data_IF_828249399765
#
_entry.id   IF_828249399765
#
_cell.length_a   1.000
_cell.length_b   1.000
_cell.length_c   1.000
_cell.angle_alpha   90.00
_cell.angle_beta   90.00
_cell.angle_gamma   90.00
#
_symmetry.space_group_name_H-M   'P 1'
#
loop_
_entity.id
_entity.type
_entity.pdbx_description
1 polymer ?
#
# COMPACT_ATOMS: atom_id res chain seq x y z
N UNK A 1 -20.10 20.91 -7.21
CA UNK A 1 -19.69 22.03 -6.18
C UNK A 1 -18.03 21.67 -5.72
N UNK A 2 -16.95 22.42 -6.26
CA UNK A 2 -15.88 21.57 -5.51
C UNK A 2 -15.51 22.64 -4.50
N UNK A 3 -14.78 21.38 -3.39
CA UNK A 3 -14.39 21.44 -1.97
C UNK A 3 -13.02 22.51 -2.04
N UNK A 4 -13.49 23.39 -1.17
CA UNK A 4 -12.03 24.24 -0.99
C UNK A 4 -10.91 23.44 -0.11
N UNK A 5 -9.56 23.34 -0.73
CA UNK A 5 -9.02 22.88 0.55
C UNK A 5 -8.23 23.06 2.04
N UNK A 6 -8.79 24.76 2.08
CA UNK A 6 -8.06 25.23 3.34
C UNK A 6 -9.21 24.83 4.04
N UNK A 7 -10.32 24.83 3.73
CA UNK A 7 -11.83 24.92 4.73
C UNK A 7 -11.92 23.20 5.11
N UNK A 8 -11.05 22.12 4.73
CA UNK A 8 -10.99 20.96 5.30
C UNK A 8 -10.13 20.57 6.61
N UNK A 9 -10.73 20.31 7.70
CA UNK A 9 -10.10 20.06 8.97
C UNK A 9 -9.32 18.59 8.39
N UNK A 10 -8.44 18.27 7.81
CA UNK A 10 -7.35 17.09 7.69
C UNK A 10 -7.30 16.40 9.15
N UNK A 11 -7.85 14.89 9.52
CA UNK A 11 -6.92 14.48 10.82
C UNK A 11 -5.64 13.55 10.06
N UNK A 12 -5.18 13.84 11.17
CA UNK A 12 -3.22 13.16 10.47
C UNK A 12 -3.77 11.49 10.20
N UNK A 13 -4.17 10.77 10.39
CA UNK A 13 -4.22 9.22 10.83
C UNK A 13 -4.73 9.25 8.85
N UNK A 14 -5.14 9.99 8.25
CA UNK A 14 -5.62 10.10 6.93
C UNK A 14 -4.88 10.47 5.64
N UNK A 15 -3.95 11.07 6.17
CA UNK A 15 -2.75 11.89 5.40
C UNK A 15 -2.34 10.93 4.37
N UNK A 16 -2.04 9.89 4.91
CA UNK A 16 -0.97 9.25 4.42
C UNK A 16 -1.29 7.94 4.06
N UNK A 17 -1.33 7.55 2.89
CA UNK A 17 -2.00 6.08 2.28
C UNK A 17 -0.52 5.57 1.59
N UNK A 18 0.99 5.94 2.00
CA UNK A 18 1.78 4.97 1.45
C UNK A 18 1.97 3.59 2.39
N UNK A 19 2.24 2.23 2.00
CA UNK A 19 2.54 1.40 2.94
C UNK A 19 3.58 1.38 3.99
N UNK A 20 4.27 2.13 4.07
CA UNK A 20 5.23 3.09 4.79
C UNK A 20 4.73 3.34 6.18
N UNK A 21 3.53 4.14 6.11
CA UNK A 21 2.66 4.45 7.05
C UNK A 21 1.56 3.84 7.62
N UNK A 22 1.76 2.50 7.38
CA UNK A 22 1.03 0.99 7.87
C UNK A 22 1.45 1.19 9.00
N UNK A 23 0.99 0.98 10.08
CA UNK A 23 1.15 0.18 11.75
C UNK A 23 1.03 -1.20 11.03
N UNK A 24 2.59 -2.10 11.03
CA UNK A 24 2.50 -3.78 10.83
C UNK A 24 3.98 -4.13 10.65
N UNK A 25 3.87 -5.37 10.73
CA UNK A 25 5.40 -6.32 10.29
C UNK A 25 6.10 -5.91 9.17
N UNK A 26 7.37 -5.20 9.16
CA UNK A 26 8.62 -4.83 8.27
C UNK A 26 8.95 -6.13 7.16
N UNK A 27 8.77 -7.49 7.30
CA UNK A 27 8.75 -7.89 6.45
C UNK A 27 8.15 -9.08 6.18
N UNK A 28 6.79 -8.78 6.24
CA UNK A 28 5.41 -9.07 5.89
C UNK A 28 5.68 -9.28 4.01
N UNK A 29 4.61 -10.04 3.77
CA UNK A 29 4.51 -10.59 2.56
C UNK A 29 3.90 -9.38 1.55
N UNK A 30 3.62 -7.85 2.05
CA UNK A 30 2.99 -7.06 1.87
C UNK A 30 4.39 -5.78 1.44
N UNK A 31 5.10 -6.02 2.54
CA UNK A 31 6.39 -5.47 2.35
C UNK A 31 7.16 -5.26 1.26
N UNK A 32 7.57 -6.60 0.61
CA UNK A 32 8.23 -6.81 -0.29
C UNK A 32 7.91 -6.81 -1.78
N UNK A 33 6.81 -7.08 -1.41
CA UNK A 33 5.63 -6.57 -3.08
C UNK A 33 5.40 -5.33 -2.94
N UNK A 34 5.65 -4.06 -2.04
CA UNK A 34 5.55 -2.70 -2.09
C UNK A 34 7.15 -2.62 -2.73
N UNK A 35 8.41 -2.77 -2.17
CA UNK A 35 9.82 -2.90 -2.95
C UNK A 35 10.08 -3.25 -4.15
N UNK A 36 9.34 -3.93 -4.72
CA UNK A 36 9.68 -4.97 -6.27
C UNK A 36 7.99 -3.97 -6.81
N UNK A 37 7.52 -3.00 -6.40
CA UNK A 37 6.39 -3.19 -7.24
C UNK A 37 6.33 -0.83 -7.12
N UNK A 38 6.62 -0.46 -6.08
CA UNK A 38 6.57 0.65 -6.34
C UNK A 38 7.45 1.56 -7.26
N UNK A 39 8.84 0.94 -7.76
CA UNK A 39 9.60 1.86 -8.85
C UNK A 39 9.01 1.26 -9.91
N UNK A 40 7.65 0.83 -10.23
CA UNK A 40 7.30 0.54 -11.68
C UNK A 40 6.32 1.44 -11.55
N UNK A 41 5.39 2.02 -12.59
CA UNK A 41 4.18 3.05 -13.19
C UNK A 41 4.01 2.35 -14.58
N UNK A 42 2.32 2.92 -14.12
CA UNK A 42 1.03 2.77 -15.59
C UNK A 42 1.55 0.98 -16.35
N UNK A 43 1.84 1.12 -17.59
CA UNK A 43 2.11 -0.29 -18.18
C UNK A 43 2.92 -1.06 -17.99
N UNK A 44 4.11 -0.44 -17.49
CA UNK A 44 5.33 -1.20 -16.64
C UNK A 44 4.81 -1.69 -15.32
N UNK A 45 3.85 -0.97 -14.42
CA UNK A 45 3.52 -2.27 -13.37
C UNK A 45 2.79 -2.97 -13.51
N UNK A 46 1.60 -3.30 -14.29
CA UNK A 46 0.53 -4.16 -15.38
C UNK A 46 1.82 -5.49 -15.28
N UNK A 47 2.70 -5.25 -16.43
CA UNK A 47 3.44 -6.22 -16.77
C UNK A 47 4.30 -6.90 -15.24
N UNK A 48 5.51 -5.92 -14.69
CA UNK A 48 5.76 -6.33 -13.38
C UNK A 48 4.91 -7.03 -12.06
N UNK A 49 3.76 -6.98 -12.04
CA UNK A 49 2.99 -7.42 -11.53
C UNK A 49 2.51 -8.28 -11.77
N UNK A 50 2.51 -8.91 -12.93
CA UNK A 50 1.85 -10.05 -13.74
C UNK A 50 3.19 -11.53 -14.12
N UNK A 51 4.19 -10.53 -14.14
CA UNK A 51 5.57 -11.83 -14.06
C UNK A 51 6.06 -11.94 -12.50
N UNK A 52 6.05 -11.39 -11.36
CA UNK A 52 5.93 -11.55 -10.10
C UNK A 52 5.09 -12.42 -9.50
N UNK A 53 3.90 -12.36 -10.07
CA UNK A 53 2.52 -13.45 -9.35
C UNK A 53 2.43 -14.45 -9.99
N UNK A 54 3.16 -14.53 -11.42
CA UNK A 54 3.44 -15.72 -12.11
C UNK A 54 4.09 -17.02 -11.47
N UNK A 55 5.32 -17.20 -10.77
CA UNK A 55 5.81 -18.08 -10.32
C UNK A 55 6.98 -17.17 -9.70
N UNK A 56 7.40 -16.45 -9.27
CA UNK A 56 9.11 -15.38 -8.45
C UNK A 56 8.31 -15.27 -7.12
N UNK A 57 7.33 -15.22 -7.04
CA UNK A 57 6.75 -14.55 -5.55
C UNK A 57 6.45 -15.60 -4.11
N UNK A 58 8.08 -15.89 -3.58
CA UNK A 58 8.05 -16.64 -2.32
C UNK A 58 9.19 -16.42 -1.21
N UNK A 59 7.92 -15.49 -0.51
CA UNK A 59 8.87 -14.57 0.31
C UNK A 59 7.70 -13.69 1.40
N UNK A 60 7.82 -14.20 2.58
CA UNK A 60 6.83 -12.91 3.41
C UNK A 60 6.30 -13.79 4.29
N UNK A 61 6.37 -13.04 6.12
CA UNK A 61 5.52 -13.95 6.51
C UNK A 61 3.49 -13.44 5.98
N UNK A 62 2.33 -14.18 6.05
CA UNK A 62 1.26 -13.86 5.71
C UNK A 62 0.46 -13.74 6.77
N UNK A 63 0.34 -12.14 7.49
CA UNK A 63 -0.42 -11.87 8.40
C UNK A 63 -2.00 -12.00 8.50
N UNK A 64 -2.64 -12.30 8.92
CA UNK A 64 -4.22 -12.57 9.18
C UNK A 64 -4.44 -10.73 10.29
N UNK A 65 -3.55 -10.36 10.51
CA UNK A 65 -3.90 -9.21 11.42
C UNK A 65 -4.35 -8.00 10.41
N UNK A 66 -5.77 -7.46 10.77
CA UNK A 66 -6.61 -6.54 9.94
C UNK A 66 -6.32 -5.05 10.81
N UNK A 67 -5.62 -4.35 9.61
CA UNK A 67 -4.99 -2.79 9.72
C UNK A 67 -6.24 -1.94 9.27
N UNK A 68 -7.02 -1.78 9.16
CA UNK A 68 -8.25 -1.05 9.08
C UNK A 68 -8.46 -0.27 9.54
N UNK A 69 -8.93 0.67 8.86
CA UNK A 69 -9.66 2.28 9.65
C UNK A 69 -10.94 2.06 9.62
N UNK A 70 -12.13 2.31 10.79
CA UNK A 70 -13.50 2.71 10.66
C UNK A 70 -13.56 3.94 10.76
N UNK A 71 -14.15 4.79 9.73
CA UNK A 71 -14.62 6.42 10.06
C UNK A 71 -15.97 5.86 10.63
N UNK A 72 -15.82 6.69 11.96
CA UNK A 72 -17.10 6.82 12.88
C UNK A 72 -17.57 8.61 12.84
#
# INVERSE_FOLDING_TARGET
>A
MRVRPETVAMNNNFVDNRYEAKAGPSNDYGSRAHSDLIVTRGAGFRKEKNKKKRGSYRGGEITMESHSFKFS
#
